data_IF_905269136140
#
_entry.id   IF_905269136140
#
_cell.length_a   1.000
_cell.length_b   1.000
_cell.length_c   1.000
_cell.angle_alpha   90.00
_cell.angle_beta   90.00
_cell.angle_gamma   90.00
#
_symmetry.space_group_name_H-M   'P 1'
#
loop_
_entity.id
_entity.type
_entity.pdbx_description
1 polymer ?
#
# COMPACT_ATOMS: atom_id res chain seq x y z
N UNK A 1 41.84 -21.54 4.88
CA UNK A 1 40.65 -22.36 6.25
C UNK A 1 39.54 -22.12 5.15
N UNK A 2 39.06 -23.19 4.48
CA UNK A 2 37.53 -23.24 4.17
C UNK A 2 36.54 -23.37 4.58
N UNK A 3 35.91 -22.74 4.64
CA UNK A 3 34.64 -22.53 6.04
C UNK A 3 33.17 -23.17 4.76
N UNK A 4 32.78 -24.59 5.09
CA UNK A 4 31.73 -25.23 4.56
C UNK A 4 30.28 -24.51 5.14
N UNK A 5 29.84 -23.90 4.25
CA UNK A 5 28.70 -23.32 4.39
C UNK A 5 27.54 -24.32 4.17
N UNK A 6 27.68 -24.73 5.05
CA UNK A 6 26.05 -26.16 4.89
C UNK A 6 24.38 -24.80 4.56
N UNK A 7 23.76 -25.11 3.43
CA UNK A 7 22.95 -24.39 3.26
C UNK A 7 21.82 -25.69 3.72
N UNK A 8 21.05 -25.10 4.83
CA UNK A 8 20.30 -25.29 5.71
C UNK A 8 18.51 -24.53 4.90
N UNK A 9 18.59 -25.26 3.86
CA UNK A 9 16.86 -24.35 3.21
C UNK A 9 16.16 -25.61 3.93
N UNK A 10 14.70 -24.73 5.21
CA UNK A 10 14.19 -25.36 5.81
C UNK A 10 12.89 -25.66 4.50
N UNK A 11 12.50 -26.75 4.37
CA UNK A 11 11.17 -27.45 4.95
C UNK A 11 10.34 -26.64 5.39
N UNK A 12 9.39 -25.53 4.21
CA UNK A 12 8.77 -25.10 4.21
C UNK A 12 7.51 -24.92 2.86
N UNK A 13 7.56 -25.52 2.10
CA UNK A 13 6.92 -26.50 0.92
C UNK A 13 6.03 -27.85 0.71
N UNK A 14 5.57 -27.95 2.08
CA UNK A 14 5.08 -29.16 2.13
C UNK A 14 3.42 -29.61 2.62
N UNK A 15 3.10 -28.08 3.23
CA UNK A 15 1.51 -27.76 3.54
C UNK A 15 0.67 -27.34 2.51
N UNK A 16 0.40 -27.65 1.42
CA UNK A 16 -0.55 -27.09 0.24
C UNK A 16 -0.70 -28.41 -0.65
N UNK A 17 -1.02 -29.82 0.24
CA UNK A 17 -1.57 -30.56 -0.43
C UNK A 17 -3.30 -29.99 -0.18
N UNK A 18 -4.38 -30.28 -1.26
CA UNK A 18 -5.52 -30.13 -0.69
C UNK A 18 -6.03 -31.50 -0.48
N UNK A 19 -6.20 -31.77 0.61
CA UNK A 19 -7.36 -32.75 0.74
C UNK A 19 -8.35 -33.21 0.47
N UNK A 20 -8.37 -33.79 -1.09
CA UNK A 20 -9.99 -34.41 -1.09
C UNK A 20 -10.92 -33.67 -0.68
N UNK A 21 -12.00 -33.09 -1.65
CA UNK A 21 -13.20 -32.87 -1.49
C UNK A 21 -13.56 -33.42 -3.22
N UNK A 22 -14.61 -34.68 -2.85
CA UNK A 22 -15.18 -35.16 -3.32
C UNK A 22 -16.86 -34.49 -3.25
N UNK A 23 -17.35 -33.95 -4.52
CA UNK A 23 -18.36 -34.09 -5.21
C UNK A 23 -18.79 -33.00 -6.36
N UNK A 24 -19.40 -33.70 -7.30
CA UNK A 24 -20.26 -33.04 -7.86
C UNK A 24 -20.03 -32.01 -9.44
N UNK A 25 -19.83 -32.82 -10.27
CA UNK A 25 -19.42 -32.41 -11.57
C UNK A 25 -20.79 -31.65 -12.29
N UNK A 26 -20.51 -30.44 -12.72
CA UNK A 26 -21.39 -29.39 -13.73
C UNK A 26 -20.77 -28.06 -13.24
N UNK A 27 -19.49 -27.80 -14.06
CA UNK A 27 -19.33 -26.62 -14.52
C UNK A 27 -17.80 -26.73 -14.69
N UNK A 28 -17.21 -27.42 -15.90
CA UNK A 28 -15.63 -27.68 -15.78
C UNK A 28 -15.35 -26.67 -16.95
N UNK A 29 -15.65 -25.13 -16.82
CA UNK A 29 -14.58 -24.39 -17.32
C UNK A 29 -14.17 -22.71 -16.76
N UNK A 30 -14.09 -22.98 -15.76
CA UNK A 30 -13.71 -22.45 -14.63
C UNK A 30 -12.26 -22.96 -13.69
N UNK A 31 -12.46 -23.72 -13.65
CA UNK A 31 -10.92 -24.27 -13.34
C UNK A 31 -9.83 -24.47 -13.88
N UNK A 32 -9.64 -24.41 -15.53
CA UNK A 32 -8.81 -24.00 -16.31
C UNK A 32 -8.16 -22.91 -16.40
N UNK A 33 -8.81 -22.09 -16.01
CA UNK A 33 -7.76 -20.52 -15.40
C UNK A 33 -7.63 -20.23 -14.12
N UNK A 34 -7.95 -20.99 -13.02
CA UNK A 34 -7.42 -21.44 -12.01
C UNK A 34 -6.15 -21.72 -11.77
N UNK A 35 -5.62 -22.94 -12.74
CA UNK A 35 -4.56 -23.58 -12.22
C UNK A 35 -3.49 -23.38 -13.47
N UNK A 36 -4.17 -22.24 -14.51
CA UNK A 36 -3.09 -21.48 -15.58
C UNK A 36 -2.16 -20.48 -14.40
N UNK A 37 -3.42 -19.63 -13.90
CA UNK A 37 -3.14 -18.82 -13.10
C UNK A 37 -1.83 -18.99 -11.90
N UNK A 38 -2.29 -20.06 -11.49
CA UNK A 38 -0.97 -20.93 -10.53
C UNK A 38 0.05 -21.04 -10.69
N UNK A 39 0.55 -21.51 -12.38
CA UNK A 39 1.83 -22.21 -12.63
C UNK A 39 2.28 -20.42 -13.07
N UNK A 40 1.73 -19.47 -13.82
CA UNK A 40 2.25 -18.00 -13.96
C UNK A 40 2.59 -17.31 -12.94
N UNK A 41 2.27 -17.70 -11.39
CA UNK A 41 1.87 -16.57 -10.76
C UNK A 41 3.69 -17.86 -9.75
N UNK A 42 3.15 -18.89 -10.32
CA UNK A 42 4.55 -19.51 -9.51
C UNK A 42 6.24 -19.05 -10.60
N UNK A 43 5.82 -18.98 -11.84
CA UNK A 43 6.91 -18.74 -12.35
C UNK A 43 7.58 -17.68 -12.34
N UNK A 44 6.57 -16.44 -11.89
CA UNK A 44 6.28 -14.96 -11.89
C UNK A 44 7.71 -15.14 -11.10
N UNK A 45 6.76 -15.70 -9.37
CA UNK A 45 8.03 -15.41 -8.00
C UNK A 45 9.46 -16.70 -8.29
N UNK A 46 9.30 -17.48 -8.80
CA UNK A 46 10.90 -17.84 -9.34
C UNK A 46 11.45 -17.16 -10.14
N UNK A 47 11.35 -16.09 -11.03
CA UNK A 47 11.66 -15.14 -11.61
C UNK A 47 12.16 -13.92 -10.91
N UNK A 48 11.68 -13.58 -9.92
CA UNK A 48 11.90 -12.22 -9.18
C UNK A 48 13.24 -13.05 -8.08
N UNK A 49 13.49 -14.15 -7.89
CA UNK A 49 14.65 -14.66 -6.83
C UNK A 49 15.57 -14.92 -7.64
N UNK A 50 15.33 -15.22 -9.30
CA UNK A 50 16.66 -15.57 -10.07
C UNK A 50 17.44 -14.48 -10.39
N UNK A 51 17.31 -13.23 -10.20
CA UNK A 51 18.21 -11.81 -10.36
C UNK A 51 18.61 -11.71 -9.12
N UNK A 52 19.49 -12.62 -8.63
CA UNK A 52 20.68 -12.44 -7.90
C UNK A 52 22.18 -12.40 -8.42
N UNK A 53 21.87 -11.68 -9.11
CA UNK A 53 23.32 -10.79 -10.01
C UNK A 53 23.78 -9.76 -9.13
N UNK A 54 23.01 -8.98 -8.44
CA UNK A 54 23.79 -7.97 -7.94
C UNK A 54 24.24 -7.88 -6.37
N UNK A 55 24.26 -9.24 -5.86
CA UNK A 55 24.71 -9.74 -4.59
C UNK A 55 26.13 -10.50 -4.44
N UNK A 56 26.73 -10.15 -5.99
CA UNK A 56 27.95 -10.90 -6.37
C UNK A 56 29.18 -9.60 -6.22
N UNK A 57 28.94 -8.29 -5.57
CA UNK A 57 29.39 -6.96 -6.18
C UNK A 57 30.34 -6.93 -4.81
N UNK A 58 29.65 -7.54 -3.88
CA UNK A 58 29.90 -7.13 -1.97
C UNK A 58 31.32 -7.94 -1.72
N UNK A 59 31.72 -9.02 -2.74
CA UNK A 59 32.88 -9.81 -1.58
C UNK A 59 34.42 -9.78 -3.12
N UNK A 60 34.98 -8.58 -3.51
CA UNK A 60 36.02 -8.60 -4.17
C UNK A 60 37.21 -7.28 -4.14
N UNK A 61 37.72 -6.77 -3.80
CA UNK A 61 38.80 -6.64 -3.60
C UNK A 61 39.66 -5.68 -3.06
N UNK A 62 40.69 -5.84 -2.16
CA UNK A 62 41.54 -5.21 -1.77
C UNK A 62 42.73 -4.87 -2.82
N UNK A 63 43.05 -3.43 -2.69
CA UNK A 63 44.41 -3.27 -3.30
C UNK A 63 44.16 -2.04 -4.38
N UNK A 64 44.85 -0.70 -3.63
CA UNK A 64 45.73 0.53 -4.09
C UNK A 64 45.79 1.34 -4.66
N UNK A 65 45.50 2.57 -3.87
CA UNK A 65 45.85 3.69 -4.24
C UNK A 65 46.02 4.24 -5.90
N UNK A 66 44.92 5.68 -5.52
CA UNK A 66 44.44 6.41 -6.38
C UNK A 66 43.75 7.91 -5.93
N UNK A 67 44.67 8.98 -5.62
CA UNK A 67 44.14 9.77 -4.79
C UNK A 67 43.35 10.59 -6.20
N UNK A 68 42.42 10.84 -6.30
CA UNK A 68 41.71 12.27 -7.00
C UNK A 68 40.65 13.24 -6.17
N UNK A 69 40.71 14.19 -6.36
CA UNK A 69 39.79 14.97 -5.00
C UNK A 69 38.57 15.76 -6.06
N UNK A 70 37.57 15.39 -5.24
CA UNK A 70 36.80 16.47 -5.71
C UNK A 70 35.68 16.71 -4.13
N UNK A 71 35.98 17.91 -4.13
CA UNK A 71 35.40 18.22 -3.79
C UNK A 71 33.43 18.37 -3.41
N UNK A 72 33.22 17.76 -2.07
CA UNK A 72 31.94 17.62 -1.37
C UNK A 72 31.62 19.08 -0.81
N UNK A 73 31.30 20.04 -1.14
CA UNK A 73 30.84 21.02 -0.37
C UNK A 73 29.30 21.13 0.54
N UNK A 74 30.26 20.82 1.83
CA UNK A 74 29.37 20.56 2.72
C UNK A 74 28.42 21.89 3.42
N UNK A 75 27.20 21.93 3.44
CA UNK A 75 26.07 23.04 3.42
C UNK A 75 25.95 22.58 5.03
N UNK A 76 26.64 23.41 5.47
CA UNK A 76 26.80 23.83 7.47
C UNK A 76 24.75 24.32 7.62
N UNK A 77 24.13 23.34 8.00
CA UNK A 77 22.95 23.94 8.24
C UNK A 77 23.14 24.40 9.78
N UNK A 78 23.17 25.76 10.27
CA UNK A 78 23.02 26.25 10.96
C UNK A 78 21.95 26.16 11.79
N UNK A 79 21.58 25.50 12.78
CA UNK A 79 20.82 25.17 13.71
C UNK A 79 20.51 26.28 14.85
N UNK A 80 19.42 27.00 14.86
CA UNK A 80 19.06 28.42 16.12
C UNK A 80 18.50 27.87 16.94
N UNK A 81 19.17 27.76 18.02
CA UNK A 81 18.46 26.86 19.26
C UNK A 81 17.90 28.06 19.88
N UNK A 82 15.92 28.18 19.57
CA UNK A 82 15.41 28.84 19.89
C UNK A 82 15.08 28.37 21.41
N UNK A 83 14.69 29.00 22.45
CA UNK A 83 14.17 28.66 23.70
C UNK A 83 12.70 27.80 23.87
N UNK A 84 12.46 27.04 24.67
CA UNK A 84 11.39 26.77 24.86
C UNK A 84 10.50 27.65 25.50
N UNK A 85 9.61 28.50 24.77
CA UNK A 85 8.66 29.13 25.73
C UNK A 85 7.49 28.37 25.74
N UNK A 86 7.12 27.69 27.37
CA UNK A 86 6.57 27.24 28.14
C UNK A 86 5.03 27.77 28.15
N UNK A 87 4.17 28.61 26.68
CA UNK A 87 2.56 28.44 26.81
C UNK A 87 2.29 27.26 27.18
N UNK A 88 1.74 27.43 28.27
CA UNK A 88 0.55 26.07 28.78
C UNK A 88 -0.56 26.08 27.47
N UNK A 89 -0.93 25.07 26.87
CA UNK A 89 -1.59 25.45 26.15
C UNK A 89 -3.13 24.85 26.55
N UNK A 90 -3.85 26.26 27.17
CA UNK A 90 -5.45 25.80 27.39
C UNK A 90 -6.07 24.63 27.12
N UNK A 91 -6.44 23.19 27.84
CA UNK A 91 -6.54 22.58 27.31
C UNK A 91 -7.73 22.66 26.07
N UNK A 92 -7.68 21.99 24.58
CA UNK A 92 -8.60 22.40 23.95
C UNK A 92 -10.04 21.54 24.06
N UNK A 93 -11.46 22.57 23.72
CA UNK A 93 -12.06 22.07 24.53
C UNK A 93 -12.89 20.47 23.92
N UNK A 94 -12.86 19.33 24.02
CA UNK A 94 -12.96 18.17 23.43
C UNK A 94 -13.68 18.35 22.45
N UNK A 95 -13.10 18.43 21.43
CA UNK A 95 -13.92 17.96 19.57
C UNK A 95 -14.62 17.12 19.98
N UNK A 96 -16.61 17.64 19.84
CA UNK A 96 -17.62 16.33 19.79
C UNK A 96 -17.25 15.79 18.40
N UNK A 97 -17.48 14.72 18.59
CA UNK A 97 -17.02 13.09 17.47
C UNK A 97 -18.21 13.73 16.43
N UNK A 98 -17.99 14.01 15.46
CA UNK A 98 -19.24 13.92 14.34
C UNK A 98 -19.69 12.66 13.83
N UNK A 99 -20.39 12.08 13.63
CA UNK A 99 -21.06 10.81 13.04
C UNK A 99 -21.11 10.72 11.78
N UNK A 100 -20.46 9.81 10.49
CA UNK A 100 -20.04 9.42 9.80
C UNK A 100 -19.68 10.59 8.50
N UNK A 101 -18.60 11.53 9.60
CA UNK A 101 -17.54 12.44 8.99
C UNK A 101 -16.63 11.41 8.41
N UNK A 102 -15.88 11.71 7.31
CA UNK A 102 -15.00 10.68 6.72
C UNK A 102 -13.46 10.95 7.46
N UNK A 103 -12.82 10.11 7.45
CA UNK A 103 -11.76 10.01 8.24
C UNK A 103 -10.85 8.76 7.54
N UNK A 104 -9.40 9.06 8.01
CA UNK A 104 -8.31 8.54 7.10
C UNK A 104 -7.73 7.66 8.41
N UNK A 105 -7.64 7.91 9.63
CA UNK A 105 -7.34 7.46 10.71
C UNK A 105 -8.33 7.62 12.34
N UNK A 106 -7.98 6.32 12.72
CA UNK A 106 -8.98 6.98 14.39
C UNK A 106 -8.86 8.34 15.11
N UNK A 107 -7.45 8.68 14.89
CA UNK A 107 -7.20 10.25 15.86
C UNK A 107 -8.32 11.16 14.69
N UNK A 108 -9.05 11.03 14.11
CA UNK A 108 -9.72 12.03 13.39
C UNK A 108 -11.27 11.56 14.08
N UNK A 109 -11.49 10.56 14.56
CA UNK A 109 -12.46 10.45 15.23
C UNK A 109 -12.82 10.47 16.66
N UNK A 110 -12.67 11.93 17.15
CA UNK A 110 -12.29 12.06 18.52
C UNK A 110 -13.63 12.00 19.71
N UNK A 111 -13.33 10.81 20.53
CA UNK A 111 -14.24 9.92 20.99
C UNK A 111 -15.10 8.80 20.33
N UNK A 112 -15.03 8.39 18.92
CA UNK A 112 -15.05 7.52 18.18
C UNK A 112 -13.83 6.52 17.60
N UNK A 113 -14.19 5.40 16.48
CA UNK A 113 -13.60 4.85 15.76
C UNK A 113 -13.56 5.41 13.93
N UNK A 114 -12.30 5.56 13.62
CA UNK A 114 -12.91 5.30 11.62
C UNK A 114 -13.15 3.72 10.82
N UNK A 115 -13.77 4.02 10.63
CA UNK A 115 -14.73 2.79 9.99
C UNK A 115 -14.58 2.07 8.74
N UNK A 116 -13.62 1.39 8.10
CA UNK A 116 -13.56 1.19 7.03
C UNK A 116 -12.29 0.48 6.51
N UNK A 117 -12.33 -0.33 5.34
CA UNK A 117 -11.57 -1.10 4.74
C UNK A 117 -9.76 -0.51 4.49
N UNK A 118 -8.89 -0.67 5.04
CA UNK A 118 -7.98 -0.54 4.23
C UNK A 118 -7.17 1.56 4.32
N UNK A 119 -7.61 1.95 5.77
CA UNK A 119 -7.97 3.38 5.64
C UNK A 119 -6.93 4.06 5.73
N UNK A 120 -6.68 5.11 4.65
CA UNK A 120 -5.65 6.29 4.55
C UNK A 120 -4.64 5.79 3.49
N UNK A 121 -5.13 4.55 2.83
CA UNK A 121 -4.38 3.67 1.68
C UNK A 121 -4.55 3.92 0.22
N UNK A 122 -3.84 3.81 -0.80
CA UNK A 122 -3.91 4.87 -1.95
C UNK A 122 -5.16 3.58 -2.64
N UNK A 123 -6.32 3.70 -2.78
CA UNK A 123 -7.20 2.92 -3.89
C UNK A 123 -6.78 2.91 -5.52
N UNK A 124 -5.86 1.78 -5.60
CA UNK A 124 -5.77 1.20 -7.09
C UNK A 124 -7.11 0.54 -7.89
N UNK A 125 -7.47 -0.09 -7.28
CA UNK A 125 -8.78 -0.14 -7.63
C UNK A 125 -9.98 1.07 -8.38
N UNK A 126 -9.71 2.40 -7.93
CA UNK A 126 -10.23 3.48 -8.95
C UNK A 126 -9.66 4.10 -10.58
N UNK A 127 -8.41 3.11 -10.61
CA UNK A 127 -8.24 2.80 -11.85
C UNK A 127 -8.64 1.90 -12.98
N UNK A 128 -9.60 1.60 -13.65
CA UNK A 128 -10.38 0.69 -14.73
C UNK A 128 -9.64 0.63 -15.74
N UNK A 129 -8.68 0.34 -16.32
CA UNK A 129 -8.21 -0.08 -17.65
C UNK A 129 -9.25 -0.66 -18.92
N UNK A 130 -8.87 0.20 -19.97
CA UNK A 130 -9.67 -0.13 -20.70
C UNK A 130 -11.37 0.51 -20.86
N UNK A 131 -11.51 1.58 -19.62
CA UNK A 131 -12.72 2.26 -19.35
C UNK A 131 -12.60 3.48 -20.65
N UNK A 132 -13.72 3.92 -21.21
CA UNK A 132 -14.06 5.23 -22.17
C UNK A 132 -13.77 6.33 -21.37
N UNK A 133 -12.46 7.36 -21.28
CA UNK A 133 -11.82 8.63 -20.62
C UNK A 133 -11.47 9.80 -21.97
N UNK A 134 -12.25 10.56 -21.29
CA UNK A 134 -11.47 12.28 -21.81
C UNK A 134 -10.39 12.60 -20.83
N UNK A 135 -10.56 12.68 -19.60
CA UNK A 135 -9.68 13.63 -18.74
C UNK A 135 -9.25 11.81 -17.97
N UNK A 136 -7.79 12.14 -17.14
CA UNK A 136 -7.56 11.14 -15.63
C UNK A 136 -8.70 10.75 -14.53
N UNK A 137 -9.15 12.50 -14.37
CA UNK A 137 -10.24 11.74 -13.44
C UNK A 137 -11.45 10.73 -13.78
N UNK A 138 -11.75 10.09 -15.40
CA UNK A 138 -12.73 8.99 -15.76
C UNK A 138 -11.72 7.88 -15.32
N UNK A 139 -10.16 7.54 -15.11
CA UNK A 139 -9.68 6.70 -14.73
C UNK A 139 -9.35 6.18 -13.58
N UNK A 140 -10.30 6.95 -12.73
CA UNK A 140 -10.11 7.47 -11.17
C UNK A 140 -8.97 8.52 -10.82
N UNK A 141 -8.73 9.27 -11.81
CA UNK A 141 -7.53 10.43 -11.20
C UNK A 141 -6.18 9.75 -11.25
N UNK A 142 -6.41 8.99 -11.42
CA UNK A 142 -4.63 7.97 -11.75
C UNK A 142 -4.12 9.32 -13.27
N UNK A 143 -3.02 9.60 -12.81
CA UNK A 143 -2.26 11.33 -13.69
C UNK A 143 -1.84 9.97 -14.83
N UNK A 144 -1.95 10.38 -16.30
CA UNK A 144 -1.38 10.22 -17.52
C UNK A 144 -2.04 8.90 -17.52
N UNK A 145 -3.76 8.32 -17.05
CA UNK A 145 -3.79 7.48 -17.02
C UNK A 145 -5.03 7.42 -18.20
N UNK A 146 -5.78 8.22 -18.90
CA UNK A 146 -6.67 8.59 -20.04
C UNK A 146 -5.48 9.03 -21.43
N UNK A 147 -5.48 7.50 -21.99
CA UNK A 147 -4.86 8.08 -23.69
C UNK A 147 -5.66 8.78 -24.40
N UNK A 148 -4.94 9.69 -24.49
CA UNK A 148 -6.06 11.21 -25.61
C UNK A 148 -5.95 10.58 -26.94
N UNK A 149 -5.11 9.71 -27.48
CA UNK A 149 -5.21 8.84 -28.63
C UNK A 149 -6.54 7.58 -28.64
N UNK A 150 -6.14 6.96 -27.85
CA UNK A 150 -7.11 5.84 -27.83
C UNK A 150 -8.43 6.29 -27.62
N UNK A 151 -8.49 7.02 -26.06
CA UNK A 151 -9.58 7.84 -25.34
C UNK A 151 -10.43 6.62 -24.59
N UNK A 152 -8.88 5.71 -24.11
CA UNK A 152 -9.24 4.34 -23.18
C UNK A 152 -8.27 4.80 -21.89
N UNK A 153 -8.34 4.01 -21.12
CA UNK A 153 -7.74 4.01 -19.41
C UNK A 153 -6.77 3.22 -19.87
N UNK A 154 -5.41 3.50 -19.91
CA UNK A 154 -4.07 2.82 -19.40
C UNK A 154 -3.69 3.06 -18.53
N UNK A 155 -3.82 2.30 -16.92
CA UNK A 155 -3.22 2.64 -15.68
C UNK A 155 -2.17 1.68 -15.83
N UNK A 156 -2.03 0.81 -16.59
CA UNK A 156 -0.16 -0.10 -16.44
C UNK A 156 0.50 0.76 -17.10
N UNK A 157 0.16 1.57 -18.20
CA UNK A 157 1.49 2.36 -18.85
C UNK A 157 1.25 3.94 -17.61
N UNK A 158 0.66 4.26 -17.22
CA UNK A 158 0.47 5.37 -16.23
C UNK A 158 1.00 5.33 -14.88
N UNK A 159 1.26 4.06 -14.49
CA UNK A 159 2.17 3.66 -13.14
C UNK A 159 3.63 3.58 -13.74
N UNK A 160 3.67 3.19 -15.30
CA UNK A 160 4.98 2.91 -15.44
C UNK A 160 6.04 4.15 -15.56
N UNK A 161 4.89 5.66 -15.98
CA UNK A 161 5.50 6.93 -16.42
C UNK A 161 5.77 7.53 -15.05
N UNK A 162 5.18 7.33 -14.12
CA UNK A 162 5.54 7.09 -12.18
C UNK A 162 7.00 6.47 -11.89
N UNK A 163 8.14 5.89 -12.88
CA UNK A 163 8.75 4.68 -12.38
C UNK A 163 8.27 3.50 -11.75
N UNK A 164 7.32 2.52 -11.97
CA UNK A 164 7.15 1.21 -11.55
C UNK A 164 7.29 0.77 -12.84
N UNK A 165 7.91 -0.44 -13.30
CA UNK A 165 8.92 -0.62 -14.59
C UNK A 165 7.85 -2.33 -14.33
N UNK A 166 6.89 -2.57 -13.59
CA UNK A 166 6.15 -3.84 -13.87
C UNK A 166 4.88 -4.16 -12.69
N UNK A 167 4.03 -4.04 -13.30
CA UNK A 167 2.69 -3.72 -12.65
C UNK A 167 2.28 -4.44 -11.32
N UNK A 168 2.53 -5.93 -11.20
CA UNK A 168 3.01 -6.54 -9.65
C UNK A 168 3.50 -6.08 -8.85
N UNK A 169 4.53 -5.14 -9.11
CA UNK A 169 5.39 -4.23 -8.14
C UNK A 169 4.51 -3.21 -7.52
N UNK A 170 3.96 -2.46 -8.35
CA UNK A 170 2.64 -1.47 -7.79
C UNK A 170 1.82 -2.59 -7.25
N UNK A 171 1.00 -3.54 -7.17
CA UNK A 171 0.17 -4.33 -6.35
C UNK A 171 0.71 -4.36 -5.22
N UNK A 172 2.34 -4.91 -4.82
CA UNK A 172 2.52 -5.46 -3.60
C UNK A 172 3.14 -4.35 -3.00
N UNK A 173 3.83 -2.98 -3.65
CA UNK A 173 4.47 -2.07 -2.66
C UNK A 173 3.88 -0.82 -2.79
N UNK A 174 2.87 -0.47 -3.53
CA UNK A 174 2.25 1.14 -3.96
C UNK A 174 0.50 0.47 -3.61
N UNK A 175 -0.31 -0.13 -3.96
CA UNK A 175 -1.34 -0.48 -4.13
C UNK A 175 -2.09 -1.16 -2.37
N UNK A 176 -3.14 -0.60 -1.62
CA UNK A 176 -3.28 -0.44 -0.48
C UNK A 176 -1.53 -0.89 0.83
N UNK A 177 -0.70 -0.20 0.69
CA UNK A 177 0.59 -0.18 1.26
C UNK A 177 1.01 1.75 1.26
N UNK A 178 0.82 2.19 0.22
CA UNK A 178 1.19 3.58 0.13
C UNK A 178 0.09 4.60 1.47
N UNK A 179 0.60 5.19 1.85
CA UNK A 179 -0.10 5.92 2.85
C UNK A 179 -0.84 7.28 2.49
N UNK A 180 -1.58 7.66 2.91
CA UNK A 180 -2.14 8.89 2.18
C UNK A 180 -3.33 9.84 3.13
N UNK A 181 -3.64 10.80 2.58
CA UNK A 181 -4.33 11.51 3.62
C UNK A 181 -5.23 12.78 2.60
N UNK A 182 -6.33 13.67 2.83
CA UNK A 182 -6.53 14.92 2.05
C UNK A 182 -5.72 15.22 1.40
N UNK A 183 -4.64 15.74 1.94
CA UNK A 183 -4.02 17.34 1.26
C UNK A 183 -2.95 16.50 0.56
N UNK A 184 -2.12 14.88 0.95
CA UNK A 184 -1.71 14.54 0.34
C UNK A 184 -1.34 13.46 -1.15
N UNK A 185 -0.32 14.29 -2.11
CA UNK A 185 -0.60 13.94 -3.40
C UNK A 185 -0.03 12.25 -3.75
N UNK A 186 0.32 11.20 -2.45
CA UNK A 186 1.39 10.14 -2.86
C UNK A 186 0.74 9.07 -3.65
N UNK A 187 -0.78 9.58 -4.05
CA UNK A 187 -1.38 8.12 -4.64
C UNK A 187 -1.62 8.62 -5.96
N UNK A 188 -0.60 10.01 -7.15
CA UNK A 188 -0.37 10.20 -7.90
C UNK A 188 -1.76 10.48 -8.76
N UNK A 189 -2.82 11.02 -8.38
CA UNK A 189 -3.92 11.83 -8.35
C UNK A 189 -5.19 9.95 -8.03
N UNK A 190 -4.80 9.18 -7.48
CA UNK A 190 -5.86 7.95 -7.32
C UNK A 190 -6.37 8.21 -5.87
N UNK A 191 -7.47 7.85 -5.96
CA UNK A 191 -8.31 8.41 -4.32
C UNK A 191 -7.69 7.33 -3.34
N UNK A 192 -7.41 8.44 -2.12
CA UNK A 192 -7.37 7.45 -0.82
C UNK A 192 -8.70 6.79 0.02
N UNK A 193 -8.25 5.50 0.52
CA UNK A 193 -9.20 5.21 0.70
C UNK A 193 -9.96 5.68 2.23
N UNK A 194 -11.40 6.72 2.60
CA UNK A 194 -11.93 6.65 3.21
C UNK A 194 -12.59 6.12 4.07
N UNK A 195 -12.77 5.88 5.44
CA UNK A 195 -13.41 5.49 6.44
C UNK A 195 -14.44 6.53 6.79
N UNK A 196 -15.27 6.32 7.86
CA UNK A 196 -16.44 7.08 8.25
C UNK A 196 -16.72 6.71 9.91
N UNK A 197 -16.74 7.65 10.40
CA UNK A 197 -16.35 8.09 12.02
C UNK A 197 -17.67 7.14 12.68
N UNK A 198 -17.17 6.43 13.52
CA UNK A 198 -18.59 6.12 14.50
C UNK A 198 -18.65 6.42 15.84
N UNK A 199 -19.14 7.32 15.99
CA UNK A 199 -18.94 7.63 17.90
C UNK A 199 -19.57 6.63 18.60
N UNK A 200 -18.75 6.77 19.79
CA UNK A 200 -19.48 5.61 21.05
C UNK A 200 -20.37 6.22 21.24
N UNK A 201 -21.41 5.66 21.22
CA UNK A 201 -22.76 6.15 21.93
C UNK A 201 -22.77 5.91 23.95
N UNK A 202 -22.40 6.98 23.73
CA UNK A 202 -21.80 6.89 25.38
C UNK A 202 -21.33 8.62 26.01
N UNK A 203 -21.50 9.93 25.26
CA UNK A 203 -21.61 11.21 26.24
C UNK A 203 -22.77 11.66 25.62
N UNK A 204 -23.95 11.01 25.41
CA UNK A 204 -25.20 11.44 25.44
C UNK A 204 -26.43 10.27 26.26
N UNK A 205 -26.81 11.01 27.07
CA UNK A 205 -27.80 9.98 28.06
C UNK A 205 -28.72 9.25 27.69
N UNK A 206 -28.80 8.32 26.74
CA UNK A 206 -29.58 7.45 26.44
C UNK A 206 -29.95 6.97 27.72
N UNK A 207 -31.65 6.88 27.95
CA UNK A 207 -32.06 6.19 29.24
C UNK A 207 -32.10 4.55 28.77
N UNK A 208 -31.55 3.66 29.39
CA UNK A 208 -31.59 2.10 29.29
C UNK A 208 -32.64 1.67 29.68
N UNK A 209 -33.90 1.50 28.71
CA UNK A 209 -34.95 0.35 28.56
C UNK A 209 -34.60 -0.88 28.93
N UNK A 210 -34.57 -1.26 30.44
CA UNK A 210 -34.55 -2.70 30.74
C UNK A 210 -35.83 -3.43 29.93
N UNK A 211 -35.66 -4.25 29.32
CA UNK A 211 -36.60 -4.76 28.70
C UNK A 211 -36.52 -6.57 29.98
N UNK A 212 -38.01 -6.15 30.95
CA UNK A 212 -38.25 -7.18 31.92
C UNK A 212 -38.86 -8.15 31.04
N UNK A 213 -38.71 -9.45 30.40
CA UNK A 213 -39.25 -10.28 30.29
C UNK A 213 -40.18 -10.98 31.57
N UNK A 214 -41.35 -10.64 30.94
CA UNK A 214 -42.54 -11.45 32.04
C UNK A 214 -42.78 -12.62 31.61
#
# INVERSE_FOLDING_TARGET
>A
MLRKRTSIIPLLLVLFCPLNTSRNLKNLEDDVFLQLLEVEIARTLRGELATDEDLQLLEGSGGLAGAEETTSTSTTTTTTTVAPTTTTPKPPKPTQCIADKNCFKDAECPAGKCLGSELGLCDCNACITNKKCSTDSDCGGLRNACDVATGYCDCVSAFHSHGYKLFVKVLLTFCHQTKCSETSDNCYGLPCRVGKCRCAQGASNLPVHYFTTG
#
